data_IF_900671162555
#
_entry.id   IF_900671162555
#
_cell.length_a   1.000
_cell.length_b   1.000
_cell.length_c   1.000
_cell.angle_alpha   90.00
_cell.angle_beta   90.00
_cell.angle_gamma   90.00
#
_symmetry.space_group_name_H-M   'P 1'
#
loop_
_entity.id
_entity.type
_entity.pdbx_description
1 polymer ?
#
# COMPACT_ATOMS: atom_id res chain seq x y z
N UNK A 1 19.19 8.71 12.19
CA UNK A 1 18.75 9.37 10.79
C UNK A 1 18.17 8.58 9.25
N UNK A 2 17.03 9.23 8.45
CA UNK A 2 17.10 7.77 7.70
C UNK A 2 17.58 8.38 6.82
N UNK A 3 17.99 7.67 5.82
CA UNK A 3 19.09 7.35 4.20
C UNK A 3 17.46 7.96 3.62
N UNK A 4 18.00 9.29 2.78
CA UNK A 4 16.97 9.68 1.68
C UNK A 4 17.17 10.24 0.35
N UNK A 5 17.35 9.63 -0.63
CA UNK A 5 17.97 10.26 -1.84
C UNK A 5 17.00 11.51 -2.55
N UNK A 6 17.55 12.77 -3.33
CA UNK A 6 16.93 13.23 -4.36
C UNK A 6 16.76 12.63 -5.18
N UNK A 7 15.72 12.89 -6.23
CA UNK A 7 14.93 12.03 -7.43
C UNK A 7 15.98 11.92 -8.23
N UNK A 8 16.77 12.74 -8.60
CA UNK A 8 18.27 12.60 -9.48
C UNK A 8 19.39 11.30 -9.08
N UNK A 9 19.51 11.32 -7.99
CA UNK A 9 20.65 10.37 -7.06
C UNK A 9 20.33 8.72 -7.77
N UNK A 10 20.05 8.77 -8.98
CA UNK A 10 19.34 7.68 -9.85
C UNK A 10 20.35 5.99 -9.44
N UNK A 11 21.69 6.46 -9.64
CA UNK A 11 22.90 5.45 -9.35
C UNK A 11 22.24 4.98 -7.65
N UNK A 12 22.66 5.92 -7.33
CA UNK A 12 22.60 5.63 -5.48
C UNK A 12 21.01 5.29 -5.00
N UNK A 13 20.38 5.76 -5.55
CA UNK A 13 19.41 4.88 -5.28
C UNK A 13 18.71 3.42 -5.39
N UNK A 14 19.29 3.29 -6.84
CA UNK A 14 19.34 1.55 -7.27
C UNK A 14 20.27 0.64 -6.20
N UNK A 15 21.32 1.39 -6.39
CA UNK A 15 22.39 0.66 -5.12
C UNK A 15 22.06 0.55 -4.13
N UNK A 16 21.70 1.43 -3.22
CA UNK A 16 20.87 1.54 -2.01
C UNK A 16 19.57 0.34 -2.13
N UNK A 17 18.66 1.00 -2.63
CA UNK A 17 17.89 -0.21 -2.89
C UNK A 17 17.89 -2.16 -3.04
N UNK A 18 19.28 -2.51 -3.49
CA UNK A 18 19.70 -3.30 -3.93
C UNK A 18 20.29 -3.87 -2.73
N UNK A 19 20.85 -2.95 -2.05
CA UNK A 19 21.67 -3.58 -0.79
C UNK A 19 20.93 -4.26 0.26
N UNK A 20 19.76 -3.02 0.70
CA UNK A 20 18.69 -2.64 1.51
C UNK A 20 17.38 -3.65 1.72
N UNK A 21 17.00 -3.65 0.52
CA UNK A 21 15.40 -4.18 -0.12
C UNK A 21 14.91 -3.14 -0.45
N UNK A 22 15.24 -1.67 0.09
CA UNK A 22 14.23 -0.66 0.20
C UNK A 22 15.02 0.85 0.27
N UNK A 23 14.42 2.04 -0.65
CA UNK A 23 14.64 2.99 -0.99
C UNK A 23 13.57 4.56 -0.69
N UNK A 24 14.56 5.50 0.20
CA UNK A 24 13.22 6.65 0.45
C UNK A 24 14.02 8.05 -0.74
N UNK A 25 12.99 8.50 -1.32
CA UNK A 25 12.94 9.27 -2.30
C UNK A 25 12.20 10.27 -1.90
N UNK A 26 13.16 11.66 -1.89
CA UNK A 26 12.67 12.89 -1.40
C UNK A 26 11.94 13.27 -1.86
N UNK A 27 10.55 14.27 -1.58
CA UNK A 27 9.50 15.29 -2.69
C UNK A 27 9.52 14.83 -3.84
N UNK A 28 9.00 13.34 -3.87
CA UNK A 28 9.30 12.69 -5.60
C UNK A 28 7.78 13.01 -5.96
N UNK A 29 6.58 12.64 -4.64
CA UNK A 29 5.05 13.59 -5.29
C UNK A 29 5.29 15.13 -5.38
N UNK A 30 5.18 15.67 -6.35
CA UNK A 30 4.31 17.23 -6.21
C UNK A 30 3.22 18.07 -5.08
N UNK A 31 3.86 18.95 -4.33
CA UNK A 31 3.05 19.53 -3.16
C UNK A 31 1.65 19.83 -3.90
N UNK A 32 1.64 20.14 -4.88
CA UNK A 32 0.22 20.68 -5.50
C UNK A 32 -0.51 19.19 -6.14
N UNK A 33 0.09 18.55 -6.23
CA UNK A 33 -0.87 16.88 -7.01
C UNK A 33 -1.20 16.53 -5.49
N UNK A 34 -0.37 16.77 -4.32
CA UNK A 34 -1.01 16.16 -2.79
C UNK A 34 -2.78 17.41 -2.47
N UNK A 35 -1.98 18.31 -2.67
CA UNK A 35 -2.75 19.48 -2.23
C UNK A 35 -4.54 19.39 -2.96
N UNK A 36 -3.88 18.93 -4.27
CA UNK A 36 -5.14 18.70 -5.38
C UNK A 36 -6.03 17.30 -4.54
N UNK A 37 -5.21 16.56 -4.15
CA UNK A 37 -5.93 15.33 -3.66
C UNK A 37 -6.60 15.35 -2.32
N UNK A 38 -5.62 16.05 -1.49
CA UNK A 38 -6.28 16.59 0.11
C UNK A 38 -7.93 17.13 -0.57
N UNK A 39 -8.16 17.96 -1.09
CA UNK A 39 -8.89 18.98 -1.26
C UNK A 39 -10.22 17.71 -2.04
N UNK A 40 -10.09 16.99 -3.14
CA UNK A 40 -11.06 16.03 -3.66
C UNK A 40 -10.89 14.97 -2.53
N UNK A 41 -10.56 14.04 -1.52
CA UNK A 41 -10.60 13.36 -0.56
C UNK A 41 -11.60 14.20 0.83
N UNK A 42 -11.54 15.36 0.81
CA UNK A 42 -12.11 15.87 1.54
C UNK A 42 -14.00 15.70 1.26
N UNK A 43 -13.97 16.41 0.11
CA UNK A 43 -15.32 16.38 -0.68
C UNK A 43 -15.89 15.16 -0.46
N UNK A 44 -14.67 14.11 -0.79
CA UNK A 44 -15.52 12.52 -1.22
C UNK A 44 -15.86 12.18 0.39
N UNK A 45 -14.70 12.05 1.65
CA UNK A 45 -15.07 11.79 2.79
C UNK A 45 -16.48 12.47 2.91
N UNK A 46 -16.92 13.69 3.01
CA UNK A 46 -17.99 14.07 3.29
C UNK A 46 -19.37 13.70 2.65
N UNK A 47 -19.35 12.71 1.93
CA UNK A 47 -20.36 12.30 1.27
C UNK A 47 -21.30 10.91 2.05
N UNK A 48 -22.51 11.23 2.55
CA UNK A 48 -23.09 10.70 2.97
C UNK A 48 -23.30 8.96 2.30
N UNK A 49 -23.05 7.91 2.76
CA UNK A 49 -23.85 6.75 2.43
C UNK A 49 -23.06 6.04 1.40
N UNK A 50 -21.71 6.41 1.01
CA UNK A 50 -20.80 6.24 -0.02
C UNK A 50 -20.32 4.70 0.73
N UNK A 51 -20.19 3.51 -0.13
CA UNK A 51 -19.78 2.33 0.44
C UNK A 51 -18.34 1.90 -0.29
N UNK A 52 -17.55 1.87 0.35
CA UNK A 52 -16.17 1.08 -0.78
C UNK A 52 -15.72 -0.64 -0.32
N UNK A 53 -14.46 -0.80 -1.06
CA UNK A 53 -14.21 -2.04 -0.23
C UNK A 53 -12.93 -1.81 0.41
N UNK A 54 -13.15 -1.95 2.08
CA UNK A 54 -11.49 -2.10 3.05
C UNK A 54 -10.80 -2.61 2.85
N UNK A 55 -9.39 -2.89 2.75
CA UNK A 55 -8.39 -3.26 2.38
C UNK A 55 -7.92 -3.75 4.11
N UNK A 56 -8.17 -3.73 5.13
CA UNK A 56 -8.14 -3.80 6.32
C UNK A 56 -9.20 -4.55 6.96
N UNK A 57 -10.53 -4.84 6.39
CA UNK A 57 -11.52 -5.57 6.94
C UNK A 57 -11.91 -6.60 5.76
N UNK A 58 -11.20 -6.57 4.72
CA UNK A 58 -10.95 -7.42 3.33
C UNK A 58 -13.13 -7.34 3.03
N UNK A 59 -13.69 -6.13 3.59
CA UNK A 59 -15.10 -6.05 3.71
C UNK A 59 -15.57 -4.57 2.85
N UNK A 60 -17.05 -4.55 2.15
CA UNK A 60 -17.53 -3.57 2.15
C UNK A 60 -17.68 -2.56 3.28
N UNK A 61 -17.09 -1.89 3.47
CA UNK A 61 -17.14 -0.65 4.27
C UNK A 61 -18.10 0.44 3.94
N UNK A 62 -19.06 1.61 4.80
CA UNK A 62 -19.34 2.72 4.50
C UNK A 62 -18.60 3.68 5.26
N UNK A 63 -18.70 5.08 4.36
CA UNK A 63 -17.35 6.31 4.69
C UNK A 63 -18.04 6.30 6.22
N UNK A 64 -17.60 6.43 7.03
CA UNK A 64 -17.13 7.17 8.48
C UNK A 64 -16.26 7.53 8.83
N UNK A 65 -16.14 8.77 9.62
CA UNK A 65 -14.94 9.36 10.39
C UNK A 65 -15.15 8.84 12.18
N UNK A 66 -14.24 8.40 12.48
CA UNK A 66 -14.03 8.07 13.93
C UNK A 66 -13.95 10.03 14.46
N UNK A 67 -13.75 9.70 16.19
CA UNK A 67 -13.60 11.16 16.65
C UNK A 67 -13.06 12.58 15.98
N UNK A 68 -12.06 11.62 15.99
CA UNK A 68 -10.72 12.90 15.65
C UNK A 68 -11.23 13.18 13.85
N UNK A 69 -11.81 12.76 13.17
CA UNK A 69 -12.53 12.85 12.07
C UNK A 69 -11.84 12.36 10.75
N UNK A 70 -11.07 11.10 11.05
CA UNK A 70 -10.07 10.65 10.06
C UNK A 70 -11.32 9.59 9.75
N UNK A 71 -11.08 9.11 8.21
CA UNK A 71 -12.06 8.22 7.85
C UNK A 71 -11.80 6.70 8.23
N UNK A 72 -12.49 5.73 8.99
CA UNK A 72 -12.33 4.59 10.05
C UNK A 72 -11.62 3.83 9.35
N UNK A 73 -11.59 3.35 8.10
CA UNK A 73 -11.21 2.15 7.38
C UNK A 73 -10.14 2.54 6.37
N UNK A 74 -9.63 1.78 5.63
CA UNK A 74 -8.87 1.85 4.56
C UNK A 74 -9.11 1.79 3.76
N UNK A 75 -8.93 2.15 2.14
CA UNK A 75 -9.37 2.22 1.18
C UNK A 75 -8.83 1.58 -0.06
N UNK A 76 -9.24 0.47 -0.21
CA UNK A 76 -8.98 -0.91 -1.37
C UNK A 76 -8.70 -0.01 -2.74
N UNK A 77 -7.76 -0.23 -3.52
CA UNK A 77 -8.00 0.42 -5.06
C UNK A 77 -8.40 1.66 -5.65
N UNK A 78 -8.42 2.69 -4.53
CA UNK A 78 -8.89 3.64 -4.38
C UNK A 78 -9.32 4.55 -6.07
N UNK A 79 -8.08 4.38 -6.81
CA UNK A 79 -8.60 4.85 -8.49
C UNK A 79 -9.75 4.12 -8.74
N UNK A 80 -9.92 3.33 -8.58
CA UNK A 80 -10.76 2.30 -8.76
C UNK A 80 -12.70 2.40 -8.78
N UNK A 81 -12.85 3.18 -7.95
CA UNK A 81 -14.01 4.16 -7.46
C UNK A 81 -14.73 4.40 -8.12
N UNK A 82 -16.68 3.88 -8.17
CA UNK A 82 -17.36 4.51 -9.13
C UNK A 82 -17.77 5.38 -8.54
N UNK A 83 -18.25 6.44 -9.33
CA UNK A 83 -19.53 8.14 -8.83
C UNK A 83 -18.66 8.86 -7.66
N UNK A 84 -16.49 8.56 -8.02
CA UNK A 84 -16.09 9.55 -7.22
C UNK A 84 -15.04 10.15 -8.20
N UNK A 85 -15.42 10.37 -9.25
CA UNK A 85 -14.40 10.87 -9.88
C UNK A 85 -13.46 11.69 -10.34
N UNK A 86 -13.43 12.84 -9.63
CA UNK A 86 -13.27 14.21 -8.88
C UNK A 86 -11.84 13.13 -8.32
N UNK A 87 -12.03 12.48 -6.82
CA UNK A 87 -10.88 11.61 -6.13
C UNK A 87 -10.17 10.61 -7.07
N UNK A 88 -11.17 9.62 -7.53
CA UNK A 88 -9.88 8.49 -8.03
C UNK A 88 -9.08 9.28 -9.23
N UNK A 89 -9.79 10.48 -10.06
CA UNK A 89 -8.44 11.17 -10.89
C UNK A 89 -7.28 11.56 -10.25
N UNK A 90 -7.35 12.12 -9.62
CA UNK A 90 -6.25 12.75 -7.72
C UNK A 90 -5.50 11.71 -7.59
N UNK A 91 -6.43 10.40 -7.09
CA UNK A 91 -5.58 9.10 -6.59
C UNK A 91 -4.49 8.54 -8.03
N UNK A 92 -4.92 8.69 -8.90
CA UNK A 92 -4.42 8.25 -9.90
C UNK A 92 -3.03 8.98 -10.73
N UNK A 93 -3.02 10.48 -10.71
CA UNK A 93 -2.37 11.53 -10.60
C UNK A 93 -1.34 11.24 -9.90
N UNK A 94 -1.34 10.76 -8.55
CA UNK A 94 -0.48 11.00 -7.46
C UNK A 94 0.45 9.57 -7.77
N UNK A 95 -0.11 8.51 -7.86
CA UNK A 95 0.52 7.03 -7.94
C UNK A 95 0.87 6.55 -9.19
N UNK A 96 0.33 7.41 -10.06
CA UNK A 96 1.27 6.84 -11.67
C UNK A 96 2.43 7.93 -12.34
N UNK A 97 2.48 9.09 -11.35
CA UNK A 97 3.14 10.50 -11.99
C UNK A 97 4.26 10.04 -12.91
N UNK A 98 4.85 11.01 -13.42
CA UNK A 98 6.10 10.34 -14.47
C UNK A 98 7.44 10.54 -13.59
N UNK A 99 7.28 11.58 -12.46
CA UNK A 99 8.49 10.90 -11.47
C UNK A 99 8.61 9.53 -10.98
N UNK A 100 7.77 9.14 -10.59
CA UNK A 100 7.17 7.47 -10.07
C UNK A 100 7.40 6.64 -10.95
N UNK A 101 6.74 6.54 -12.61
CA UNK A 101 7.38 6.08 -13.55
C UNK A 101 9.03 5.57 -13.73
N UNK A 102 9.42 7.20 -13.70
CA UNK A 102 11.16 7.02 -14.09
C UNK A 102 11.69 5.76 -12.84
N UNK A 103 11.40 6.46 -11.66
CA UNK A 103 11.62 5.29 -10.68
C UNK A 103 11.79 3.93 -10.52
N UNK A 104 10.70 3.79 -10.82
CA UNK A 104 10.14 2.33 -11.54
C UNK A 104 11.38 1.55 -12.78
N UNK A 105 11.06 2.36 -13.30
CA UNK A 105 12.07 2.31 -14.51
C UNK A 105 13.46 1.82 -13.75
N UNK A 106 13.81 2.74 -13.50
CA UNK A 106 15.74 2.55 -12.78
C UNK A 106 15.64 1.17 -11.92
N UNK A 107 14.53 1.14 -11.17
CA UNK A 107 14.69 0.33 -10.09
C UNK A 107 14.94 -1.55 -10.67
N UNK A 108 13.62 -1.79 -11.80
CA UNK A 108 13.52 -2.76 -12.52
C UNK A 108 13.97 -3.15 -13.79
N UNK A 109 14.51 -2.28 -14.40
CA UNK A 109 15.19 -2.30 -15.70
C UNK A 109 13.47 -2.31 -16.93
N UNK A 110 12.70 -2.12 -16.28
CA UNK A 110 11.40 -2.22 -17.37
C UNK A 110 11.01 -0.70 -17.52
N UNK A 111 10.35 -0.78 -18.78
CA UNK A 111 9.51 1.25 -19.48
C UNK A 111 8.23 1.06 -18.44
N UNK A 112 7.33 -0.50 -18.83
CA UNK A 112 6.33 -0.27 -18.28
C UNK A 112 5.71 -0.98 -17.30
N UNK A 113 4.87 -0.28 -16.45
CA UNK A 113 4.69 -1.04 -15.07
C UNK A 113 3.11 -1.05 -14.77
N UNK A 114 2.77 -2.25 -14.08
CA UNK A 114 0.93 -2.43 -14.09
C UNK A 114 0.77 -2.45 -12.84
N UNK A 115 -0.08 -1.28 -12.12
CA UNK A 115 -0.19 -1.12 -10.72
C UNK A 115 -1.72 -2.72 -10.65
N UNK A 116 -0.91 -3.51 -9.56
CA UNK A 116 -1.55 -4.83 -9.21
C UNK A 116 -2.63 -4.39 -8.62
N UNK A 117 -2.44 -3.88 -7.55
CA UNK A 117 -3.25 -3.19 -6.15
C UNK A 117 -2.71 -1.94 -5.54
N UNK A 118 -3.54 -0.64 -4.93
CA UNK A 118 -3.92 -0.04 -4.56
C UNK A 118 -3.89 0.38 -2.89
N UNK A 119 -4.09 0.94 -2.38
CA UNK A 119 -4.84 1.38 -1.05
C UNK A 119 -4.56 3.26 -0.63
N UNK A 120 -5.47 3.79 -0.05
CA UNK A 120 -5.52 4.48 0.85
C UNK A 120 -5.82 4.79 2.28
N UNK A 121 -4.83 5.36 3.13
CA UNK A 121 -4.84 5.13 4.50
C UNK A 121 -5.29 6.68 4.80
N UNK A 122 -6.30 7.18 5.73
CA UNK A 122 -6.15 8.35 6.26
C UNK A 122 -5.54 8.46 7.82
N UNK A 123 -5.47 7.33 8.37
CA UNK A 123 -4.96 7.16 9.69
C UNK A 123 -3.72 5.60 9.28
N UNK A 124 -3.32 5.18 10.59
CA UNK A 124 -3.49 3.82 10.90
C UNK A 124 -4.08 2.74 11.22
N UNK A 125 -4.04 2.24 10.28
CA UNK A 125 -4.90 0.96 10.32
C UNK A 125 -3.98 -0.50 11.26
N UNK A 126 -2.64 -0.07 11.31
CA UNK A 126 -1.98 -1.28 11.88
C UNK A 126 -1.61 -2.66 10.46
N UNK A 127 -0.25 -2.63 10.61
CA UNK A 127 -0.12 -3.61 9.51
C UNK A 127 1.05 -4.77 10.35
N UNK A 128 0.40 -6.21 10.66
CA UNK A 128 1.76 -6.78 11.08
C UNK A 128 2.77 -6.92 9.99
N UNK A 129 4.17 -7.42 10.68
CA UNK A 129 5.11 -7.83 9.90
C UNK A 129 4.96 -8.65 9.15
N UNK A 130 5.09 -8.18 7.62
CA UNK A 130 5.08 -9.59 6.72
C UNK A 130 6.35 -9.17 5.47
N UNK A 131 6.55 -10.15 4.65
CA UNK A 131 6.53 -10.03 3.35
C UNK A 131 5.21 -9.99 2.49
N UNK A 132 5.91 -9.09 1.20
CA UNK A 132 4.80 -8.70 0.59
C UNK A 132 4.25 -10.52 -0.53
N UNK A 133 6.18 -10.82 -0.93
CA UNK A 133 5.35 -12.17 -1.41
C UNK A 133 4.62 -13.21 -1.15
N UNK A 134 4.39 -13.19 0.20
CA UNK A 134 3.15 -14.42 0.69
C UNK A 134 2.09 -14.05 0.13
N UNK A 135 1.71 -12.49 -0.15
CA UNK A 135 0.20 -12.41 -0.40
C UNK A 135 0.46 -11.75 -2.54
N UNK A 136 1.11 -11.44 -2.59
CA UNK A 136 1.06 -11.20 -3.90
C UNK A 136 3.04 -11.11 -4.28
N UNK A 137 2.66 -11.09 -5.51
CA UNK A 137 4.18 -11.12 -6.48
C UNK A 137 4.13 -11.70 -7.98
N UNK A 138 5.33 -11.28 -8.53
CA UNK A 138 5.29 -11.53 -9.75
C UNK A 138 5.75 -12.68 -10.16
N UNK A 139 5.75 -13.70 -11.21
CA UNK A 139 6.84 -14.84 -11.64
C UNK A 139 7.61 -14.46 -13.04
N UNK A 140 8.22 -14.24 -12.92
CA UNK A 140 9.32 -15.54 -11.73
C UNK A 140 9.23 -14.19 -10.38
N UNK A 141 9.48 -14.78 -9.14
CA UNK A 141 9.16 -14.29 -7.97
C UNK A 141 10.21 -13.26 -7.72
N UNK A 142 9.60 -11.96 -6.83
CA UNK A 142 11.05 -10.68 -6.62
C UNK A 142 11.12 -9.78 -7.46
N UNK A 143 9.95 -9.39 -8.68
CA UNK A 143 10.08 -8.43 -9.42
C UNK A 143 9.00 -7.62 -9.15
N UNK A 144 8.53 -7.54 -8.03
CA UNK A 144 7.33 -6.70 -7.51
C UNK A 144 8.09 -5.73 -7.05
N UNK A 145 7.59 -4.04 -6.94
CA UNK A 145 8.26 -3.17 -6.85
C UNK A 145 6.49 -2.40 -6.11
N UNK A 146 7.06 -2.19 -4.67
CA UNK A 146 6.12 -1.87 -3.78
C UNK A 146 6.29 -0.40 -3.78
N UNK A 147 5.41 0.57 -3.43
CA UNK A 147 5.71 2.21 -2.93
C UNK A 147 4.75 2.41 -1.80
N UNK A 148 5.07 3.42 -0.61
CA UNK A 148 4.32 4.27 0.01
C UNK A 148 5.05 5.53 0.03
N UNK A 149 3.75 5.97 -0.10
CA UNK A 149 3.75 7.84 -0.50
C UNK A 149 2.83 8.32 0.80
N UNK A 150 4.00 9.24 1.29
CA UNK A 150 3.38 10.66 2.13
C UNK A 150 2.39 11.21 1.69
N UNK A 151 1.61 11.96 2.36
CA UNK A 151 0.97 12.84 1.44
C UNK A 151 0.60 13.79 2.47
N UNK A 152 1.45 13.89 3.83
CA UNK A 152 1.71 14.77 4.67
C UNK A 152 2.84 14.50 5.24
N UNK A 153 2.91 15.18 6.71
CA UNK A 153 4.48 14.88 7.39
C UNK A 153 3.95 13.81 8.40
N UNK A 154 4.42 12.90 8.27
CA UNK A 154 4.29 11.45 9.21
C UNK A 154 4.60 11.15 10.38
N UNK A 155 4.06 11.27 11.57
CA UNK A 155 4.40 11.97 12.87
C UNK A 155 4.97 10.34 13.16
N UNK A 156 5.74 10.14 13.83
CA UNK A 156 6.33 8.36 14.83
C UNK A 156 5.39 7.90 15.22
N UNK A 157 4.39 8.75 16.01
CA UNK A 157 3.57 7.98 16.81
C UNK A 157 2.29 7.67 16.26
N UNK A 158 1.73 8.36 15.13
CA UNK A 158 0.98 8.21 14.05
C UNK A 158 0.55 6.61 13.64
N UNK A 159 1.64 5.69 14.05
CA UNK A 159 1.58 4.36 13.26
C UNK A 159 2.62 4.31 12.36
N UNK A 160 3.55 4.80 12.37
CA UNK A 160 4.57 4.87 11.01
C UNK A 160 4.65 3.84 10.15
N UNK A 161 4.91 3.97 9.16
CA UNK A 161 5.13 2.63 8.21
C UNK A 161 7.14 1.86 9.39
N UNK A 162 7.52 1.03 8.68
CA UNK A 162 8.88 0.05 9.30
C UNK A 162 9.44 -0.37 8.06
N UNK A 163 10.30 -0.84 7.43
CA UNK A 163 11.30 -1.60 6.92
C UNK A 163 12.09 -2.43 8.03
N UNK A 164 12.47 -3.72 7.68
CA UNK A 164 13.61 -4.38 8.06
C UNK A 164 14.99 -4.40 7.19
N UNK A 165 15.86 -3.65 6.89
CA UNK A 165 16.87 -3.37 5.78
C UNK A 165 17.50 -4.54 5.70
N UNK A 166 17.72 -4.98 4.72
CA UNK A 166 18.60 -6.49 4.24
C UNK A 166 17.64 -7.69 4.49
N UNK A 167 16.42 -7.47 4.88
CA UNK A 167 15.77 -8.89 4.96
C UNK A 167 15.36 -9.63 3.65
N UNK A 168 15.06 -8.89 2.44
CA UNK A 168 15.17 -9.63 1.20
C UNK A 168 15.98 -10.48 0.59
N UNK A 169 17.08 -10.63 1.00
CA UNK A 169 18.03 -11.46 0.84
C UNK A 169 18.06 -12.71 1.89
N UNK A 170 17.10 -12.56 3.46
CA UNK A 170 16.96 -13.79 4.05
C UNK A 170 16.26 -14.63 3.24
N UNK A 171 15.63 -15.43 4.31
CA UNK A 171 14.33 -16.14 3.87
C UNK A 171 13.17 -15.69 3.76
N UNK A 172 12.65 -16.60 2.25
CA UNK A 172 11.66 -15.80 1.70
C UNK A 172 10.15 -16.67 2.17
N UNK A 173 9.21 -16.05 2.75
CA UNK A 173 8.22 -17.44 3.35
C UNK A 173 7.20 -16.88 2.20
N UNK A 174 7.31 -18.34 1.65
CA UNK A 174 5.90 -18.63 0.88
C UNK A 174 4.80 -19.36 1.11
N UNK A 175 3.67 -19.15 0.25
CA UNK A 175 2.14 -19.39 1.15
C UNK A 175 2.19 -20.90 1.06
N UNK A 176 2.52 -21.69 0.14
CA UNK A 176 2.89 -23.20 -0.77
C UNK A 176 3.36 -23.53 -0.26
N UNK A 177 4.19 -23.41 -0.35
CA UNK A 177 5.93 -24.19 -0.29
C UNK A 177 6.77 -24.48 1.52
N UNK A 178 6.03 -22.78 2.13
CA UNK A 178 6.45 -23.24 3.85
C UNK A 178 5.09 -23.68 4.59
N UNK A 179 4.28 -24.40 4.27
CA UNK A 179 3.48 -25.50 4.77
C UNK A 179 2.59 -24.86 5.57
N UNK A 180 1.97 -23.37 5.98
CA UNK A 180 1.75 -22.72 6.94
C UNK A 180 -0.08 -22.86 6.70
N UNK A 181 -0.71 -23.31 7.99
CA UNK A 181 -1.69 -23.90 7.98
C UNK A 181 -3.17 -22.88 8.22
N UNK A 182 -2.73 -21.42 8.02
CA UNK A 182 -3.31 -20.21 8.46
C UNK A 182 -2.60 -19.34 8.03
N UNK A 183 -3.11 -17.97 8.90
CA UNK A 183 -2.61 -16.67 8.66
C UNK A 183 -1.94 -15.95 9.75
N UNK A 184 -2.25 -16.76 10.87
CA UNK A 184 -1.71 -16.97 12.10
C UNK A 184 -0.09 -17.55 12.03
N UNK A 185 -0.48 -18.99 11.40
CA UNK A 185 1.06 -19.61 11.39
C UNK A 185 2.44 -18.75 10.77
N UNK A 186 1.64 -17.87 9.46
CA UNK A 186 2.72 -16.98 8.69
C UNK A 186 3.11 -16.04 9.65
N UNK A 187 2.18 -15.03 10.46
CA UNK A 187 2.66 -14.31 11.27
C UNK A 187 3.69 -14.29 12.11
N UNK A 188 3.45 -15.99 12.94
CA UNK A 188 3.96 -16.09 13.84
C UNK A 188 5.45 -16.91 13.62
N UNK A 189 5.66 -17.39 12.37
CA UNK A 189 6.79 -17.22 11.45
C UNK A 189 7.43 -16.64 10.96
N UNK A 190 6.78 -15.79 10.44
CA UNK A 190 7.67 -13.99 10.72
C UNK A 190 8.19 -13.31 11.51
N UNK A 191 7.44 -13.28 12.83
CA UNK A 191 8.06 -12.68 13.66
C UNK A 191 9.23 -13.57 14.17
N UNK A 192 9.44 -14.77 14.17
CA UNK A 192 10.32 -15.89 14.52
C UNK A 192 11.63 -15.58 13.49
N UNK A 193 11.62 -15.52 12.15
CA UNK A 193 11.92 -14.99 11.84
C UNK A 193 13.02 -13.88 11.89
N UNK A 194 12.36 -12.62 12.24
CA UNK A 194 12.69 -11.60 12.48
C UNK A 194 13.46 -11.82 13.85
N UNK A 195 13.07 -12.35 14.93
CA UNK A 195 13.84 -12.72 16.26
C UNK A 195 15.51 -13.76 16.04
N UNK A 196 14.93 -14.60 14.76
CA UNK A 196 16.37 -15.55 14.75
C UNK A 196 17.55 -14.84 14.17
N UNK A 197 16.78 -13.93 13.23
CA UNK A 197 17.90 -12.94 12.36
C UNK A 197 18.57 -11.69 13.31
N UNK A 198 18.27 -11.31 14.25
CA UNK A 198 17.88 -10.55 15.02
C UNK A 198 17.56 -8.89 13.95
N UNK A 199 16.70 -9.00 13.30
CA UNK A 199 16.59 -8.24 12.41
C UNK A 199 15.90 -7.02 13.12
N UNK A 200 16.21 -5.90 13.22
CA UNK A 200 15.62 -4.36 13.46
C UNK A 200 15.24 -3.65 12.81
N UNK A 201 13.89 -3.53 13.31
CA UNK A 201 12.88 -2.56 12.66
C UNK A 201 13.10 -0.70 12.41
N UNK A 202 13.30 -0.44 11.30
CA UNK A 202 13.48 0.96 10.64
C UNK A 202 12.55 1.78 10.66
N UNK A 203 12.26 2.74 11.62
CA UNK A 203 11.11 3.78 11.78
C UNK A 203 11.13 4.13 10.12
N UNK A 204 10.12 4.42 9.85
CA UNK A 204 10.51 5.40 8.66
C UNK A 204 9.17 6.59 8.35
N UNK A 205 9.32 7.31 9.39
CA UNK A 205 8.55 8.76 9.45
C UNK A 205 8.65 9.34 7.98
N UNK A 206 8.28 9.64 7.12
CA UNK A 206 8.47 10.49 5.72
C UNK A 206 7.47 11.94 5.68
N UNK A 207 8.46 12.71 5.18
CA UNK A 207 8.04 14.02 4.91
C UNK A 207 6.70 14.44 4.08
N UNK A 208 6.33 14.99 3.52
CA UNK A 208 4.95 15.35 2.69
C UNK A 208 5.78 14.86 1.13
N UNK A 209 5.70 14.06 0.78
CA UNK A 209 6.04 14.26 -0.70
C UNK A 209 7.13 13.09 -0.29
N UNK A 210 7.48 12.52 0.05
CA UNK A 210 8.81 11.46 0.09
C UNK A 210 7.91 10.28 -0.19
N UNK A 211 8.34 9.58 -0.97
CA UNK A 211 8.02 7.85 -1.66
C UNK A 211 9.09 6.95 -0.85
N UNK A 212 8.75 5.70 -0.30
CA UNK A 212 9.41 4.88 0.12
C UNK A 212 8.81 3.70 -0.74
N UNK A 213 10.19 3.14 -1.32
CA UNK A 213 10.01 1.93 -2.24
C UNK A 213 10.51 0.85 -1.48
N UNK A 214 9.82 -0.50 -1.85
CA UNK A 214 10.60 -1.50 -0.89
C UNK A 214 10.36 -2.63 -1.95
N UNK A 215 11.54 -3.95 -1.88
CA UNK A 215 11.54 -5.18 -2.26
C UNK A 215 9.89 -5.68 -1.84
N UNK A 216 9.62 -7.00 -2.96
CA UNK A 216 8.62 -7.77 -2.18
C UNK A 216 9.04 -8.82 -1.09
N UNK A 217 10.03 -8.92 -0.92
CA UNK A 217 11.09 -9.71 -0.02
C UNK A 217 11.16 -9.23 1.53
N UNK A 218 11.52 -8.12 1.35
CA UNK A 218 11.33 -7.37 2.59
C UNK A 218 10.61 -7.37 3.09
N UNK A 219 11.01 -7.79 5.03
CA UNK A 219 10.13 -7.21 5.76
C UNK A 219 9.92 -6.08 6.14
N UNK A 220 8.29 -6.14 6.36
CA UNK A 220 7.87 -4.71 6.28
C UNK A 220 6.43 -4.78 7.24
N UNK A 221 6.17 -3.48 7.72
CA UNK A 221 4.56 -3.26 7.94
C UNK A 221 5.07 -1.74 8.61
N UNK A 222 3.64 -1.69 9.35
CA UNK A 222 3.22 -0.60 10.27
C UNK A 222 3.38 -0.45 11.99
N UNK A 223 3.61 0.44 12.55
CA UNK A 223 3.53 0.60 14.06
C UNK A 223 2.36 0.22 14.67
N UNK A 224 2.03 0.33 15.24
CA UNK A 224 0.73 0.36 16.48
C UNK A 224 0.70 2.29 16.40
N UNK A 225 -0.66 2.74 16.14
CA UNK A 225 -0.83 3.85 16.51
C UNK A 225 -0.90 4.52 17.83
N UNK A 226 0.12 5.03 18.79
CA UNK A 226 -0.22 5.23 19.91
C UNK A 226 -0.65 6.37 20.56
N UNK A 227 -0.43 7.58 19.53
CA UNK A 227 -1.67 8.87 19.67
C UNK A 227 -2.38 8.81 18.39
N UNK A 228 -3.59 9.04 18.63
CA UNK A 228 -5.24 8.87 17.98
C UNK A 228 -5.06 10.52 17.32
N UNK A 229 -4.87 11.46 17.81
CA UNK A 229 -4.81 12.68 17.35
C UNK A 229 -4.10 13.16 15.98
N UNK A 230 -3.04 11.78 15.23
CA UNK A 230 -2.41 12.14 14.53
C UNK A 230 -3.21 11.25 13.49
N UNK A 231 -2.96 11.96 12.27
CA UNK A 231 -3.36 10.91 10.85
C UNK A 231 -2.09 10.56 10.47
N UNK A 232 -2.27 9.95 9.65
CA UNK A 232 -1.35 8.98 8.43
C UNK A 232 -1.71 9.20 6.89
N UNK A 233 -2.05 10.16 6.36
CA UNK A 233 -2.46 10.20 4.85
C UNK A 233 -1.36 9.36 4.49
N UNK A 234 -1.68 8.58 3.66
CA UNK A 234 -0.48 7.91 2.68
C UNK A 234 -1.59 7.06 1.48
N UNK A 235 -0.86 6.71 0.37
CA UNK A 235 -1.16 5.85 -0.60
C UNK A 235 -0.12 4.74 -0.28
N UNK A 236 -0.33 3.48 -0.60
CA UNK A 236 0.07 1.97 -1.06
C UNK A 236 0.53 1.83 -2.27
N UNK A 237 1.06 1.50 -3.30
CA UNK A 237 1.07 1.13 -4.93
C UNK A 237 1.56 -0.20 -4.95
N UNK A 238 1.50 -1.17 -5.50
CA UNK A 238 2.28 -2.09 -5.95
C UNK A 238 2.16 -2.48 -7.35
N UNK A 239 3.52 -2.60 -8.25
CA UNK A 239 3.79 -2.26 -9.75
C UNK A 239 4.27 -3.71 -10.36
N UNK A 240 3.71 -4.35 -10.95
CA UNK A 240 4.38 -5.28 -11.59
C UNK A 240 5.13 -5.20 -12.79
N UNK A 241 6.58 -4.89 -12.93
CA UNK A 241 6.77 -4.73 -14.40
C UNK A 241 6.53 -5.77 -15.63
N UNK A 242 6.51 -5.01 -16.81
CA UNK A 242 5.65 -5.53 -18.12
C UNK A 242 6.92 -6.62 -18.51
N UNK A 243 6.05 -8.04 -18.75
CA UNK A 243 6.72 -9.14 -19.27
C UNK A 243 6.93 -9.57 -18.17
N UNK A 244 6.32 -9.67 -16.77
CA UNK A 244 6.20 -10.54 -15.98
C UNK A 244 4.62 -11.33 -15.64
N UNK A 245 4.71 -12.16 -15.22
CA UNK A 245 3.12 -12.70 -14.66
C UNK A 245 3.10 -12.27 -13.45
N UNK A 246 1.93 -12.63 -13.01
CA UNK A 246 1.33 -12.23 -11.93
C UNK A 246 1.12 -13.88 -11.37
N UNK A 247 1.96 -14.08 -10.00
CA UNK A 247 2.51 -15.76 -9.73
C UNK A 247 0.96 -16.15 -9.30
N UNK A 248 -0.12 -16.51 -9.90
CA UNK A 248 -1.38 -17.05 -9.24
C UNK A 248 -2.50 -17.05 -10.23
N UNK A 249 -1.75 -16.12 -11.80
CA UNK A 249 -3.02 -16.35 -12.46
C UNK A 249 -2.76 -17.69 -13.49
N UNK A 250 -3.62 -17.36 -14.39
CA UNK A 250 -3.52 -18.65 -15.42
C UNK A 250 -3.28 -17.58 -16.71
N UNK A 251 -3.88 -16.59 -16.64
CA UNK A 251 -4.40 -15.44 -17.72
C UNK A 251 -3.95 -13.99 -17.09
N UNK A 252 -3.64 -12.95 -17.66
CA UNK A 252 -3.89 -11.61 -17.15
C UNK A 252 -4.77 -11.28 -17.64
N UNK A 253 -5.91 -10.67 -16.99
CA UNK A 253 -6.95 -9.06 -17.95
C UNK A 253 -6.53 -8.83 -18.86
N UNK A 254 -7.02 -7.90 -19.32
CA UNK A 254 -6.47 -7.09 -20.19
C UNK A 254 -6.17 -5.51 -19.87
N UNK A 255 -4.58 -4.59 -20.09
CA UNK A 255 -4.50 -3.71 -19.46
C UNK A 255 -4.95 -2.41 -19.76
N UNK A 256 -5.23 -1.64 -19.73
CA UNK A 256 -5.31 0.05 -20.13
C UNK A 256 -4.56 0.94 -19.80
N UNK A 257 -3.91 1.76 -20.37
CA UNK A 257 -2.61 2.93 -19.55
C UNK A 257 -3.68 3.74 -18.89
N UNK A 258 -3.11 4.20 -18.27
CA UNK A 258 -3.51 5.53 -16.98
C UNK A 258 -3.23 6.95 -18.10
N UNK A 259 -3.42 8.04 -17.12
CA UNK A 259 -2.62 9.04 -17.21
C UNK A 259 -1.51 9.53 -17.87
N UNK A 260 -0.19 8.11 -17.34
CA UNK A 260 0.69 8.05 -17.87
C UNK A 260 0.73 6.96 -18.51
N UNK A 261 1.20 6.90 -19.66
CA UNK A 261 1.65 5.96 -20.78
C UNK A 261 2.50 4.82 -20.42
N UNK A 262 3.33 4.81 -19.78
CA UNK A 262 4.30 4.05 -18.84
C UNK A 262 3.52 3.59 -17.69
N UNK A 263 2.52 3.84 -17.42
CA UNK A 263 1.93 2.97 -16.34
C UNK A 263 0.52 2.19 -16.55
N UNK A 264 0.00 1.21 -16.21
CA UNK A 264 -0.90 0.81 -16.95
C UNK A 264 -2.12 0.17 -15.30
N UNK A 265 -3.13 0.02 -15.83
CA UNK A 265 -4.15 -0.42 -14.99
C UNK A 265 -5.09 -1.92 -15.68
N UNK A 266 -5.58 -2.34 -14.79
CA UNK A 266 -6.00 -3.43 -15.43
C UNK A 266 -7.64 -3.07 -16.05
N UNK A 267 -7.72 -3.81 -16.93
CA UNK A 267 -8.96 -3.22 -17.80
C UNK A 267 -10.03 -3.22 -17.04
N UNK A 268 -11.00 -2.51 -16.49
CA UNK A 268 -12.72 -3.03 -16.11
C UNK A 268 -13.82 -3.02 -16.55
N UNK A 269 -14.76 -3.90 -16.71
CA UNK A 269 -15.78 -3.87 -16.83
C UNK A 269 -16.54 -2.81 -15.84
N UNK A 270 -16.84 -1.09 -16.34
CA UNK A 270 -17.14 -0.34 -15.54
C UNK A 270 -18.65 -0.47 -15.45
N UNK A 271 -19.84 -1.23 -15.89
CA UNK A 271 -20.92 -1.51 -15.85
C UNK A 271 -21.39 -2.92 -14.49
N UNK A 272 -20.20 -3.70 -14.52
CA UNK A 272 -19.58 -4.23 -13.05
C UNK A 272 -19.24 -3.91 -12.02
N UNK A 273 -18.89 -3.10 -12.21
CA UNK A 273 -18.43 -2.24 -11.40
C UNK A 273 -19.00 -1.29 -10.62
N UNK A 274 -20.05 -0.48 -11.57
CA UNK A 274 -21.66 -0.06 -10.93
C UNK A 274 -22.29 -1.05 -10.06
N UNK A 275 -22.64 -2.35 -10.94
CA UNK A 275 -23.22 -3.29 -9.72
C UNK A 275 -22.83 -4.09 -8.87
N UNK A 276 -21.49 -4.16 -8.76
CA UNK A 276 -20.70 -4.32 -7.55
C UNK A 276 -21.04 -3.64 -6.50
N UNK A 277 -20.52 -1.85 -6.83
CA UNK A 277 -21.05 -1.30 -5.83
C UNK A 277 -22.23 -0.97 -5.49
N UNK A 278 -23.50 -1.55 -6.09
CA UNK A 278 -24.28 -1.76 -5.49
C UNK A 278 -24.86 -3.04 -5.14
N UNK A 279 -24.03 -4.26 -5.37
CA UNK A 279 -24.07 -5.37 -4.18
C UNK A 279 -23.59 -5.08 -2.78
N UNK A 280 -21.96 -4.25 -3.31
CA UNK A 280 -21.10 -4.06 -1.87
C UNK A 280 -22.35 -3.44 -0.68
N UNK A 281 -23.06 -2.38 -1.32
CA UNK A 281 -23.71 -1.55 -0.49
C UNK A 281 -25.02 -2.78 0.48
N UNK A 282 -25.69 -3.69 -0.62
CA UNK A 282 -26.57 -4.91 -0.17
C UNK A 282 -25.82 -5.90 0.88
N UNK A 283 -24.37 -6.09 0.54
CA UNK A 283 -23.57 -7.07 1.81
C UNK A 283 -23.00 -5.77 2.88
N UNK A 284 -23.25 -4.52 2.61
CA UNK A 284 -22.40 -4.08 4.14
C UNK A 284 -24.14 -4.11 5.01
N UNK A 285 -25.45 -3.51 4.34
CA UNK A 285 -26.53 -3.74 5.14
C UNK A 285 -26.75 -4.97 5.78
N UNK A 286 -26.75 -5.95 4.99
CA UNK A 286 -27.08 -7.62 5.83
C UNK A 286 -25.39 -7.65 6.63
N UNK A 287 -24.55 -6.94 6.56
CA UNK A 287 -23.12 -7.71 7.87
C UNK A 287 -23.46 -6.67 8.77
N UNK A 288 -24.23 -5.65 8.62
CA UNK A 288 -24.90 -4.91 10.04
C UNK A 288 -26.16 -5.63 10.66
N UNK A 289 -26.69 -5.86 10.31
CA UNK A 289 -28.59 -6.54 10.26
C UNK A 289 -27.43 -7.78 11.10
N UNK A 290 -26.70 -8.94 10.30
CA UNK A 290 -26.65 -10.15 11.18
C UNK A 290 -25.31 -9.95 12.17
N UNK A 291 -24.84 -9.00 12.25
CA UNK A 291 -23.38 -8.78 13.00
C UNK A 291 -22.54 -8.87 13.00
N UNK A 292 -21.93 -9.29 11.97
CA UNK A 292 -20.93 -10.74 11.27
C UNK A 292 -19.65 -9.99 11.51
N UNK A 293 -18.44 -10.67 12.19
CA UNK A 293 -17.28 -9.94 12.53
C UNK A 293 -16.44 -9.79 11.07
N UNK A 294 -15.81 -8.86 11.25
CA UNK A 294 -14.73 -8.98 10.32
C UNK A 294 -14.02 -9.90 9.88
N UNK A 295 -13.27 -10.78 7.93
CA UNK A 295 -12.83 -11.41 7.92
C UNK A 295 -11.73 -11.69 8.15
N UNK A 296 -10.86 -10.15 8.52
CA UNK A 296 -9.49 -10.13 9.00
C UNK A 296 -9.16 -8.82 9.73
N UNK A 297 -8.68 -9.12 10.65
CA UNK A 297 -8.37 -8.07 11.51
C UNK A 297 -6.53 -7.73 11.40
N UNK A 298 -6.30 -6.52 10.50
CA UNK A 298 -5.17 -6.48 10.61
C UNK A 298 -4.51 -5.67 12.42
N UNK A 299 -3.34 -6.13 13.06
CA UNK A 299 -2.70 -5.66 14.18
C UNK A 299 -1.48 -5.19 13.61
N UNK A 300 -1.33 -3.59 14.00
CA UNK A 300 -0.09 -3.70 14.33
C UNK A 300 1.30 -4.32 15.27
N UNK A 301 2.13 -3.87 15.52
CA UNK A 301 3.48 -4.21 16.09
C UNK A 301 3.78 -2.78 17.31
N UNK A 302 3.42 -3.45 18.45
CA UNK A 302 3.71 -2.37 19.36
C UNK A 302 5.23 -2.04 19.49
N UNK A 303 5.35 -0.38 19.06
CA UNK A 303 6.70 -0.25 19.24
C UNK A 303 7.37 0.49 20.62
N UNK A 304 8.46 -0.39 22.00
CA UNK A 304 8.75 -0.06 22.37
C UNK A 304 9.49 0.70 22.25
N UNK A 305 9.70 2.77 22.34
CA UNK A 305 11.14 3.37 22.33
C UNK A 305 11.91 2.51 23.45
N UNK A 306 12.54 2.01 22.80
CA UNK A 306 14.12 2.17 23.88
C UNK A 306 14.81 3.34 24.31
N UNK A 307 14.11 4.18 25.01
CA UNK A 307 14.53 5.28 25.51
C UNK A 307 16.50 5.18 25.66
#
# INVERSE_FOLDING_TARGET
>A
MLTKFNPTELQDIQNYYEQNGYVIVSKLLQESAIDNFLKEYNRFKARPFYVFRSQDTNQPELIRSNEQGFLEHSILDPQNLVFAKGFTSTVEKCITSTAISNLLKQLSGKDKHIIWQSMFFDKSTGTVAHQDHYYLDTDPAGHLIAAWFALEDIHPDAGCFFVVPGSHRGEVLERTASGFKDHEDFVSRTQQLISENNYQFKPCPLAKGDVLFWHPFTVHGAFTNINPQYSRKSFTAHFVPEGMNWRRQASLPEKVASSNPNVYFWKRDRLMDHLRFFKNYADFTIAQATKRKPKMEMRGIEYEQKS
#
